data_IF_578620964415
#
_entry.id   IF_578620964415
#
_cell.length_a   1.000
_cell.length_b   1.000
_cell.length_c   1.000
_cell.angle_alpha   90.00
_cell.angle_beta   90.00
_cell.angle_gamma   90.00
#
_symmetry.space_group_name_H-M   'P 1'
#
loop_
_entity.id
_entity.type
_entity.pdbx_description
1 polymer ?
#
# COMPACT_ATOMS: atom_id res chain seq x y z
N UNK A 1 33.25 -46.17 -34.90
CA UNK A 1 32.37 -46.13 -33.99
C UNK A 1 31.46 -45.26 -33.47
N UNK A 2 32.42 -43.96 -33.10
CA UNK A 2 32.26 -42.94 -32.25
C UNK A 2 31.56 -41.55 -33.20
N UNK A 3 31.50 -41.71 -34.44
CA UNK A 3 30.66 -40.90 -35.15
C UNK A 3 29.56 -40.91 -35.43
N UNK A 4 28.98 -42.22 -34.94
CA UNK A 4 27.60 -42.49 -35.04
C UNK A 4 27.05 -41.89 -33.89
N UNK A 5 28.04 -42.27 -32.82
CA UNK A 5 27.52 -42.02 -31.66
C UNK A 5 26.78 -40.54 -31.13
N UNK A 6 27.95 -39.41 -31.51
CA UNK A 6 27.86 -38.09 -31.93
C UNK A 6 26.88 -37.35 -32.91
N UNK A 7 26.38 -38.16 -34.11
CA UNK A 7 25.39 -37.48 -34.71
C UNK A 7 23.88 -38.30 -33.95
N UNK A 8 23.81 -38.99 -33.89
CA UNK A 8 22.67 -39.37 -32.90
C UNK A 8 22.02 -38.49 -31.46
N UNK A 9 22.94 -37.90 -30.89
CA UNK A 9 22.93 -36.84 -29.79
C UNK A 9 23.08 -35.66 -30.50
N UNK A 10 23.80 -35.31 -31.45
CA UNK A 10 23.26 -34.43 -32.37
C UNK A 10 21.90 -34.07 -33.08
N UNK A 11 21.78 -35.21 -33.47
CA UNK A 11 20.12 -35.35 -34.06
C UNK A 11 19.16 -35.05 -33.37
N UNK A 12 19.49 -35.63 -32.20
CA UNK A 12 18.06 -35.90 -30.55
C UNK A 12 18.04 -33.96 -30.42
N UNK A 13 19.51 -33.77 -30.25
CA UNK A 13 19.14 -32.16 -29.77
C UNK A 13 18.44 -31.28 -30.87
N UNK A 14 18.62 -31.56 -31.70
CA UNK A 14 18.31 -30.51 -33.00
C UNK A 14 16.52 -30.96 -33.02
N UNK A 15 16.37 -32.26 -32.58
CA UNK A 15 14.72 -32.79 -32.72
C UNK A 15 13.97 -31.99 -31.62
N UNK A 16 14.90 -31.98 -30.35
CA UNK A 16 14.52 -31.28 -28.85
C UNK A 16 14.26 -29.68 -29.23
N UNK A 17 15.14 -29.12 -29.91
CA UNK A 17 15.20 -28.04 -29.91
C UNK A 17 14.02 -27.76 -31.13
N UNK A 18 13.75 -28.27 -32.22
CA UNK A 18 12.46 -27.72 -32.76
C UNK A 18 10.93 -28.38 -31.99
N UNK A 19 10.80 -29.53 -31.50
CA UNK A 19 9.83 -29.40 -30.56
C UNK A 19 9.45 -28.68 -29.42
N UNK A 20 10.32 -27.87 -29.07
CA UNK A 20 10.77 -27.07 -27.75
C UNK A 20 9.85 -25.87 -28.79
N UNK A 21 10.41 -25.04 -29.59
CA UNK A 21 10.24 -24.34 -30.47
C UNK A 21 8.70 -24.25 -31.15
N UNK A 22 7.98 -25.76 -31.58
CA UNK A 22 6.83 -25.93 -31.57
C UNK A 22 5.84 -25.56 -30.66
N UNK A 23 6.37 -26.54 -29.62
CA UNK A 23 5.18 -25.78 -28.50
C UNK A 23 5.19 -24.55 -27.60
N UNK A 24 6.01 -23.75 -27.71
CA UNK A 24 6.12 -22.48 -27.34
C UNK A 24 5.49 -21.50 -28.62
N UNK A 25 5.41 -21.89 -30.19
CA UNK A 25 4.36 -21.43 -30.44
C UNK A 25 2.46 -21.70 -30.41
N UNK A 26 2.57 -23.05 -30.38
CA UNK A 26 1.75 -23.86 -29.43
C UNK A 26 0.75 -22.64 -28.49
N UNK A 27 1.93 -22.47 -27.00
CA UNK A 27 1.18 -21.88 -25.85
C UNK A 27 0.75 -20.24 -26.56
N UNK A 28 1.81 -19.76 -27.74
CA UNK A 28 1.36 -18.17 -27.78
C UNK A 28 0.14 -17.93 -28.48
N UNK A 29 -0.47 -19.34 -28.67
CA UNK A 29 -1.25 -19.41 -30.03
C UNK A 29 -1.31 -19.59 -31.82
N UNK A 30 -0.36 -19.92 -31.77
CA UNK A 30 0.51 -19.83 -32.98
C UNK A 30 0.43 -21.52 -33.61
N UNK A 31 0.36 -21.52 -35.17
CA UNK A 31 -0.39 -23.38 -35.94
C UNK A 31 -0.97 -24.11 -35.03
N UNK A 32 -1.57 -23.70 -34.12
CA UNK A 32 -2.45 -24.41 -33.20
C UNK A 32 -4.19 -25.06 -34.43
N UNK A 33 -4.00 -24.82 -35.51
CA UNK A 33 -5.09 -25.55 -37.24
C UNK A 33 -4.73 -26.48 -36.95
N UNK A 34 -3.31 -27.36 -36.63
CA UNK A 34 -2.54 -28.60 -36.94
C UNK A 34 -2.76 -29.57 -35.76
N UNK A 35 -3.28 -28.89 -34.54
CA UNK A 35 -3.04 -29.88 -33.75
C UNK A 35 -4.69 -30.97 -33.80
N UNK A 36 -5.20 -31.95 -33.27
CA UNK A 36 -6.08 -32.21 -32.75
C UNK A 36 -7.32 -32.12 -31.87
N UNK A 37 -8.17 -32.40 -31.77
CA UNK A 37 -9.12 -31.61 -30.59
C UNK A 37 -8.94 -32.28 -29.10
N UNK A 38 -8.17 -33.55 -29.41
CA UNK A 38 -7.28 -34.06 -27.88
C UNK A 38 -6.65 -33.59 -27.33
N UNK A 39 -5.23 -32.65 -28.57
CA UNK A 39 -4.06 -31.55 -28.19
C UNK A 39 -4.83 -30.34 -27.70
N UNK A 40 -5.30 -30.15 -28.37
CA UNK A 40 -6.45 -28.51 -28.28
C UNK A 40 -6.58 -28.47 -26.84
N UNK A 41 -7.42 -29.41 -26.36
CA UNK A 41 -8.21 -29.44 -24.98
C UNK A 41 -6.72 -29.71 -23.87
N UNK A 42 -5.60 -30.63 -24.26
CA UNK A 42 -4.47 -30.52 -23.58
C UNK A 42 -3.88 -29.13 -23.24
N UNK A 43 -4.26 -28.27 -24.55
CA UNK A 43 -3.14 -27.60 -24.37
C UNK A 43 -3.88 -26.12 -23.42
N UNK A 44 -5.39 -25.74 -23.69
CA UNK A 44 -5.88 -25.41 -22.97
C UNK A 44 -5.72 -25.66 -21.60
N UNK A 45 -5.72 -26.99 -21.28
CA UNK A 45 -6.04 -27.17 -19.73
C UNK A 45 -4.68 -26.62 -19.23
N UNK A 46 -3.63 -26.85 -19.95
CA UNK A 46 -2.45 -26.19 -19.69
C UNK A 46 -2.34 -24.89 -19.24
N UNK A 47 -2.63 -23.90 -20.14
CA UNK A 47 -2.96 -22.67 -20.34
C UNK A 47 -3.55 -22.24 -19.02
N UNK A 48 -4.93 -22.74 -19.24
CA UNK A 48 -5.48 -22.60 -17.03
C UNK A 48 -4.88 -22.34 -16.50
N UNK A 49 -4.04 -23.98 -16.38
CA UNK A 49 -3.14 -23.67 -15.21
C UNK A 49 -2.27 -22.85 -14.99
N UNK A 50 -1.58 -22.52 -15.86
CA UNK A 50 -0.52 -21.77 -15.96
C UNK A 50 -1.00 -20.41 -15.59
N UNK A 51 -2.08 -19.83 -15.99
CA UNK A 51 -2.44 -18.38 -16.22
C UNK A 51 -3.24 -18.69 -14.60
N UNK A 52 -3.60 -19.51 -13.81
CA UNK A 52 -4.26 -19.84 -12.54
C UNK A 52 -3.01 -19.14 -11.64
N UNK A 53 -2.02 -19.96 -12.22
CA UNK A 53 -0.80 -19.84 -11.49
C UNK A 53 0.14 -18.70 -11.27
N UNK A 54 -0.13 -17.87 -12.24
CA UNK A 54 0.44 -16.59 -12.43
C UNK A 54 -0.38 -15.15 -12.03
N UNK A 55 -1.63 -15.51 -11.90
CA UNK A 55 -2.74 -14.80 -11.36
C UNK A 55 -2.07 -14.80 -9.56
N UNK A 56 -2.17 -16.30 -9.28
CA UNK A 56 -2.15 -16.55 -7.51
C UNK A 56 -1.20 -15.71 -6.91
N UNK A 57 0.05 -15.81 -7.88
CA UNK A 57 1.24 -15.30 -7.24
C UNK A 57 1.82 -13.96 -7.41
N UNK A 58 0.59 -13.46 -8.34
CA UNK A 58 0.42 -12.00 -8.42
C UNK A 58 -0.40 -11.39 -7.02
N UNK A 59 -1.08 -12.20 -7.06
CA UNK A 59 -2.11 -11.40 -5.97
C UNK A 59 -1.48 -11.62 -4.34
N UNK A 60 -0.46 -12.94 -4.18
CA UNK A 60 0.09 -13.06 -3.37
C UNK A 60 1.26 -11.48 -3.05
N UNK A 61 1.80 -11.00 -4.45
CA UNK A 61 2.97 -10.34 -4.11
C UNK A 61 2.18 -8.62 -3.73
N UNK A 62 1.00 -8.76 -4.84
CA UNK A 62 0.24 -7.54 -4.16
C UNK A 62 -0.27 -7.60 -2.96
N UNK A 63 -1.19 -8.40 -2.37
CA UNK A 63 -1.51 -8.65 -1.08
C UNK A 63 -0.44 -8.28 -0.26
N UNK A 64 1.01 -8.89 -0.46
CA UNK A 64 2.28 -8.45 0.92
C UNK A 64 2.32 -6.69 0.71
N UNK A 65 2.26 -5.94 -0.54
CA UNK A 65 3.20 -4.86 -1.05
C UNK A 65 1.88 -3.43 -0.37
N UNK A 66 0.69 -4.24 -0.29
CA UNK A 66 -0.18 -3.36 0.44
C UNK A 66 -0.57 -3.36 1.99
N UNK A 67 -0.37 -4.50 2.48
CA UNK A 67 0.06 -4.94 3.82
C UNK A 67 1.13 -3.84 4.41
N UNK A 68 2.51 -4.01 3.82
CA UNK A 68 3.34 -3.35 3.47
C UNK A 68 3.07 -2.00 3.69
N UNK A 69 2.25 -1.42 3.04
CA UNK A 69 2.45 0.37 2.44
C UNK A 69 0.84 0.22 3.71
N UNK A 70 0.28 -0.82 4.44
CA UNK A 70 -0.91 -0.04 5.34
C UNK A 70 -0.03 -0.25 6.61
N UNK A 71 0.99 -0.68 7.10
CA UNK A 71 1.63 -1.20 8.26
C UNK A 71 2.41 0.61 8.37
N UNK A 72 3.36 0.71 6.79
CA UNK A 72 3.76 2.34 7.25
C UNK A 72 3.02 3.71 7.50
N UNK A 73 2.11 3.08 6.71
CA UNK A 73 0.75 4.53 7.14
C UNK A 73 0.75 4.57 8.40
N UNK A 74 0.44 3.19 9.27
CA UNK A 74 -0.43 3.34 10.80
C UNK A 74 1.35 3.96 11.51
N UNK A 75 2.34 3.55 11.48
CA UNK A 75 3.36 3.51 11.92
C UNK A 75 3.77 5.33 11.55
N UNK A 76 3.65 5.67 10.93
CA UNK A 76 3.77 7.16 10.06
C UNK A 76 2.69 8.34 10.86
N UNK A 77 1.63 7.51 10.91
CA UNK A 77 0.15 8.44 12.08
C UNK A 77 0.87 8.74 13.31
N UNK A 78 0.70 7.23 13.73
CA UNK A 78 1.64 7.41 15.37
C UNK A 78 2.19 8.23 15.98
N UNK A 79 3.84 8.09 14.44
CA UNK A 79 4.66 8.86 15.20
C UNK A 79 4.17 10.51 14.62
N UNK A 80 3.35 10.86 13.52
CA UNK A 80 2.85 12.49 13.63
C UNK A 80 1.73 12.77 14.59
N UNK A 81 0.79 11.63 15.11
CA UNK A 81 0.42 11.91 16.65
C UNK A 81 1.27 11.81 17.60
N UNK A 82 2.21 11.48 18.09
CA UNK A 82 2.98 11.81 19.17
C UNK A 82 3.56 12.67 18.65
N UNK A 83 4.36 13.52 17.65
CA UNK A 83 5.04 14.67 17.70
C UNK A 83 3.52 16.01 17.67
N UNK A 84 2.51 15.81 17.16
CA UNK A 84 1.70 16.74 17.27
C UNK A 84 1.33 17.24 19.26
N UNK A 85 1.69 15.79 19.75
CA UNK A 85 1.09 15.89 20.96
C UNK A 85 2.32 16.40 21.79
N UNK A 86 3.40 16.09 21.77
CA UNK A 86 4.68 16.60 22.35
C UNK A 86 4.96 18.20 21.76
N UNK A 87 4.55 18.68 20.59
CA UNK A 87 4.23 20.05 20.41
C UNK A 87 3.39 20.71 21.41
N UNK A 88 2.07 20.42 21.20
CA UNK A 88 1.20 21.10 22.42
C UNK A 88 1.44 20.92 23.82
N UNK A 89 2.52 19.97 24.53
CA UNK A 89 2.44 19.99 25.46
C UNK A 89 4.19 21.05 25.69
N UNK A 90 4.76 21.32 25.11
CA UNK A 90 6.17 22.18 25.02
C UNK A 90 5.47 23.70 24.54
N UNK A 91 4.50 23.32 23.91
CA UNK A 91 3.81 24.94 23.86
C UNK A 91 3.10 25.15 24.92
N UNK A 92 2.77 24.42 25.93
CA UNK A 92 1.82 24.59 26.92
C UNK A 92 2.82 24.90 28.40
N UNK A 93 3.80 24.31 28.42
CA UNK A 93 5.11 24.32 29.25
C UNK A 93 5.63 26.09 28.85
N UNK A 94 5.41 26.50 27.80
CA UNK A 94 6.35 27.94 27.37
C UNK A 94 5.56 29.00 27.56
N UNK A 95 4.35 28.46 27.71
CA UNK A 95 2.74 29.63 28.31
C UNK A 95 2.92 29.99 29.76
N UNK A 96 3.08 28.90 30.85
CA UNK A 96 3.67 28.51 31.88
C UNK A 96 4.39 29.34 32.29
N UNK A 97 5.65 29.25 31.92
CA UNK A 97 6.72 29.91 31.82
C UNK A 97 7.09 31.17 31.69
N UNK A 98 6.46 31.37 30.52
CA UNK A 98 5.71 33.34 30.38
C UNK A 98 4.60 34.19 31.12
N UNK A 99 3.55 32.87 31.65
CA UNK A 99 3.10 33.75 33.06
C UNK A 99 3.69 34.07 34.48
N UNK A 100 4.94 33.00 34.73
CA UNK A 100 5.12 33.28 36.05
C UNK A 100 6.37 34.53 36.25
N UNK A 101 5.70 35.53 35.27
CA UNK A 101 7.42 36.56 34.93
C UNK A 101 6.33 37.73 35.45
N UNK A 102 6.32 38.42 36.51
CA UNK A 102 5.54 40.00 36.56
C UNK A 102 6.27 40.87 35.63
N UNK A 103 4.95 41.43 34.93
CA UNK A 103 5.59 42.92 34.12
C UNK A 103 6.72 43.76 34.30
N UNK A 104 7.82 43.78 33.53
CA UNK A 104 8.56 45.21 33.54
C UNK A 104 8.56 45.12 32.30
N UNK A 105 7.73 46.67 31.71
CA UNK A 105 8.33 47.86 30.50
C UNK A 105 7.78 46.56 29.30
N UNK A 106 6.95 47.47 27.73
CA UNK A 106 6.86 47.31 26.55
C UNK A 106 8.52 46.83 25.81
N UNK A 107 9.66 46.21 26.10
CA UNK A 107 10.34 46.44 25.10
C UNK A 107 10.15 45.00 24.16
N UNK A 108 9.50 45.34 22.98
CA UNK A 108 9.64 44.80 21.81
C UNK A 108 10.67 43.76 21.61
N UNK A 109 10.36 42.32 22.28
CA UNK A 109 10.98 41.39 22.53
C UNK A 109 11.15 40.65 20.85
N UNK A 110 12.23 41.03 19.99
CA UNK A 110 12.21 40.44 18.16
C UNK A 110 11.62 39.33 18.04
N UNK A 111 12.15 38.07 19.19
CA UNK A 111 11.73 37.36 19.33
C UNK A 111 10.02 36.79 18.89
N UNK A 112 9.47 37.40 19.60
CA UNK A 112 7.47 37.60 19.31
C UNK A 112 7.06 37.91 17.83
N UNK A 113 8.12 38.58 17.62
CA UNK A 113 7.54 38.89 16.00
C UNK A 113 8.09 37.61 14.95
N UNK A 114 8.39 36.15 15.20
CA UNK A 114 8.65 34.91 15.24
C UNK A 114 7.72 33.86 15.42
N UNK A 115 6.21 34.74 15.44
CA UNK A 115 5.65 33.69 16.07
C UNK A 115 5.01 32.97 14.65
N UNK A 116 5.57 31.19 14.95
CA UNK A 116 5.55 30.57 14.01
C UNK A 116 4.52 30.16 13.52
N UNK A 117 3.19 30.80 13.85
CA UNK A 117 1.65 30.84 13.91
C UNK A 117 1.40 32.14 12.52
N UNK A 118 2.48 32.88 12.41
CA UNK A 118 2.29 34.21 11.28
C UNK A 118 3.16 33.51 10.24
N UNK A 119 3.90 32.59 9.80
CA UNK A 119 4.38 31.86 9.08
C UNK A 119 3.50 30.80 8.43
N UNK A 120 2.75 29.94 8.95
CA UNK A 120 1.46 29.00 8.77
C UNK A 120 0.52 29.42 9.74
N UNK A 121 -0.44 29.88 8.97
CA UNK A 121 -1.91 30.15 9.73
C UNK A 121 -2.00 28.89 9.97
N UNK A 122 -2.63 28.43 11.50
CA UNK A 122 -3.02 27.19 12.26
C UNK A 122 -4.42 26.52 11.35
N UNK A 123 -5.42 27.39 11.21
CA UNK A 123 -6.26 27.38 10.16
C UNK A 123 -6.44 26.99 9.10
N UNK A 124 -5.01 26.87 8.44
CA UNK A 124 -4.89 26.26 6.96
C UNK A 124 -4.63 24.89 7.48
N UNK A 125 -3.58 24.55 8.30
CA UNK A 125 -2.84 22.87 8.41
C UNK A 125 -4.09 22.13 8.77
N UNK A 126 -4.84 22.70 10.43
CA UNK A 126 -6.41 22.43 10.66
C UNK A 126 -7.03 21.95 9.90
N UNK A 127 -7.83 22.78 8.80
CA UNK A 127 -8.24 22.64 7.79
C UNK A 127 -8.01 21.72 6.92
N UNK A 128 -6.41 21.34 6.51
CA UNK A 128 -5.61 20.47 5.89
C UNK A 128 -6.11 19.37 6.39
N UNK A 129 -5.55 18.68 7.40
CA UNK A 129 -5.98 18.21 8.61
C UNK A 129 -7.21 17.46 8.46
N UNK A 130 -8.05 18.31 8.75
CA UNK A 130 -9.74 17.98 8.62
C UNK A 130 -10.24 17.28 7.25
N UNK A 131 -9.79 18.44 6.13
CA UNK A 131 -9.80 17.84 5.10
C UNK A 131 -9.53 16.54 4.38
N UNK A 132 -8.34 16.36 5.15
CA UNK A 132 -7.64 15.25 5.18
C UNK A 132 -8.02 14.03 5.72
N UNK A 133 -8.51 13.91 6.91
CA UNK A 133 -9.12 13.03 7.92
C UNK A 133 -10.60 12.63 7.08
N UNK A 134 -11.50 13.99 6.92
CA UNK A 134 -12.75 14.03 5.92
C UNK A 134 -12.39 13.02 4.93
N UNK A 135 -11.46 13.09 3.66
CA UNK A 135 -11.20 12.79 2.37
C UNK A 135 -10.58 11.10 2.90
N UNK A 136 -9.90 10.76 3.94
CA UNK A 136 -9.34 9.23 4.41
C UNK A 136 -11.13 8.47 4.61
N UNK A 137 -11.88 9.46 5.53
CA UNK A 137 -13.09 8.68 6.20
C UNK A 137 -13.98 8.29 5.00
N UNK A 138 -14.10 9.20 3.90
CA UNK A 138 -14.65 9.08 2.64
C UNK A 138 -14.31 7.85 1.64
N UNK A 139 -13.07 7.52 1.44
CA UNK A 139 -11.65 6.62 1.33
C UNK A 139 -12.73 5.34 1.13
N UNK A 140 -11.99 4.99 3.09
CA UNK A 140 -12.91 4.08 3.59
C UNK A 140 -14.34 3.70 3.20
N UNK A 141 -15.21 4.53 3.60
CA UNK A 141 -16.39 4.44 3.08
C UNK A 141 -17.00 4.15 1.47
N UNK A 142 -15.64 4.34 1.03
CA UNK A 142 -16.00 3.67 -0.77
C UNK A 142 -15.33 2.35 -0.42
N UNK A 143 -14.12 2.10 0.13
CA UNK A 143 -13.43 0.66 0.31
C UNK A 143 -14.16 -0.56 0.81
N UNK A 144 -15.44 0.04 1.48
CA UNK A 144 -16.74 -1.30 1.90
C UNK A 144 -17.42 -1.55 1.16
N UNK A 145 -17.43 -0.60 0.06
CA UNK A 145 -18.31 -1.14 -1.45
C UNK A 145 -17.91 -2.10 -2.36
N UNK A 146 -16.07 -2.15 -2.29
CA UNK A 146 -15.54 -3.33 -3.13
C UNK A 146 -14.43 -3.51 -2.25
N UNK A 147 -14.52 -4.71 -2.33
CA UNK A 147 -13.24 -5.76 -0.94
C UNK A 147 -13.45 -6.08 0.13
N UNK A 148 -14.37 -6.91 0.37
CA UNK A 148 -14.81 -7.73 1.58
C UNK A 148 -13.03 -8.32 2.17
N UNK A 149 -12.52 -7.50 2.61
CA UNK A 149 -11.33 -7.63 3.39
C UNK A 149 -11.81 -7.16 4.56
N UNK A 150 -11.62 -8.19 5.71
CA UNK A 150 -11.94 -8.25 6.90
C UNK A 150 -11.06 -7.92 8.36
N UNK A 151 -11.25 -6.06 7.94
CA UNK A 151 -10.79 -5.43 9.04
C UNK A 151 -11.69 -5.18 9.99
N UNK A 152 -11.63 -5.76 11.32
CA UNK A 152 -12.47 -5.93 12.10
C UNK A 152 -11.76 -4.94 12.98
N UNK A 153 -12.76 -3.43 12.68
CA UNK A 153 -12.49 -2.52 13.53
C UNK A 153 -12.07 -2.28 14.89
N UNK A 154 -10.97 -2.26 15.48
CA UNK A 154 -10.66 -1.89 16.88
C UNK A 154 -11.06 -0.45 17.00
N UNK A 155 -12.48 -0.10 17.81
CA UNK A 155 -12.59 0.52 17.87
C UNK A 155 -11.69 1.37 19.51
N UNK A 156 -11.31 2.55 19.29
CA UNK A 156 -10.78 3.13 20.35
C UNK A 156 -11.81 3.04 21.59
N UNK A 157 -10.60 2.48 22.99
CA UNK A 157 -11.33 2.47 24.31
C UNK A 157 -11.52 4.13 25.11
N UNK A 158 -12.53 4.69 25.30
CA UNK A 158 -12.57 5.23 25.71
C UNK A 158 -13.47 6.92 25.42
N UNK A 159 -14.74 6.65 25.38
CA UNK A 159 -15.67 7.88 25.82
C UNK A 159 -16.70 7.42 26.64
N UNK A 160 -16.40 7.31 27.53
CA UNK A 160 -17.43 7.64 28.89
C UNK A 160 -17.83 9.27 28.60
N UNK A 161 -19.10 8.78 28.69
CA UNK A 161 -19.89 9.45 29.70
C UNK A 161 -20.86 10.96 29.44
N UNK A 162 -22.06 10.28 29.98
CA UNK A 162 -22.96 11.56 30.23
C UNK A 162 -24.39 11.86 29.28
N UNK A 163 -25.14 11.84 29.49
CA UNK A 163 -26.85 12.48 28.72
C UNK A 163 -26.99 11.97 27.51
N UNK A 164 -28.76 11.98 27.60
CA UNK A 164 -29.70 12.63 26.80
C UNK A 164 -30.72 11.79 28.06
N UNK A 165 -31.69 12.57 28.65
CA UNK A 165 -32.67 12.55 29.55
C UNK A 165 -33.75 12.59 28.21
N UNK A 166 -34.59 11.35 28.14
CA UNK A 166 -35.91 11.17 28.41
C UNK A 166 -36.25 9.68 28.31
#
# INVERSE_FOLDING_TARGET
>A
MLSNTTSKKLQSCATRSRCCKALTRHLVGDSVGNLSLKELKQLESRLEKGIAKIRARKNELLSSEINYMVKREIELQSDSIDLRTKIAEEEQRLQQVTIARPSVAPELNPFTALDMKCFFPANLFEAAVHAHAQAQAQAQAQASLQLNLGYQQLAPPGAGDVAHQF
#
